data_IF_844960075770
#
_entry.id   IF_844960075770
#
_cell.length_a   1.000
_cell.length_b   1.000
_cell.length_c   1.000
_cell.angle_alpha   90.00
_cell.angle_beta   90.00
_cell.angle_gamma   90.00
#
_symmetry.space_group_name_H-M   'P 1'
#
loop_
_entity.id
_entity.type
_entity.pdbx_description
1 polymer ?
#
# COMPACT_ATOMS: atom_id res chain seq x y z
N UNK A 1 6.16 12.00 18.29
CA UNK A 1 4.65 11.23 17.56
C UNK A 1 5.11 10.92 15.67
N UNK A 2 5.70 10.32 15.15
CA UNK A 2 5.69 9.77 14.23
C UNK A 2 4.45 10.50 13.23
N UNK A 3 4.84 11.36 12.56
CA UNK A 3 3.56 11.73 11.22
C UNK A 3 3.82 10.56 10.45
N UNK A 4 2.52 9.40 10.24
CA UNK A 4 2.38 8.45 8.78
C UNK A 4 2.73 9.29 7.38
N UNK A 5 3.90 9.62 7.19
CA UNK A 5 3.82 9.84 5.91
C UNK A 5 3.55 8.75 4.90
N UNK A 6 2.44 9.50 3.71
CA UNK A 6 2.24 8.53 2.84
C UNK A 6 2.65 7.92 2.19
N UNK A 7 2.77 6.60 1.51
CA UNK A 7 3.57 5.61 0.95
C UNK A 7 3.72 6.45 -1.00
N UNK A 8 2.42 6.88 -1.27
CA UNK A 8 2.77 7.51 -2.57
C UNK A 8 2.82 9.48 -2.21
N UNK A 9 3.27 9.97 -3.51
CA UNK A 9 3.24 11.35 -2.93
C UNK A 9 2.37 11.98 -3.15
N UNK A 10 0.92 12.05 -4.08
CA UNK A 10 0.30 12.58 -4.39
C UNK A 10 -1.34 12.02 -4.21
N UNK A 11 -1.97 12.46 -3.34
CA UNK A 11 -2.99 12.35 -3.19
C UNK A 11 -4.54 11.25 -4.35
N UNK A 12 -3.93 12.51 -5.30
CA UNK A 12 -4.51 11.62 -6.94
C UNK A 12 -4.53 9.91 -6.70
N UNK A 13 -3.43 9.37 -6.39
CA UNK A 13 -3.17 8.20 -6.48
C UNK A 13 -4.10 7.18 -5.96
N UNK A 14 -4.72 8.36 -4.87
CA UNK A 14 -5.62 7.05 -3.67
C UNK A 14 -6.70 7.11 -4.67
N UNK A 15 -7.47 8.25 -5.26
CA UNK A 15 -8.36 8.23 -5.70
C UNK A 15 -9.46 7.72 -6.84
N UNK A 16 -7.65 6.97 -7.71
CA UNK A 16 -7.95 6.32 -9.13
C UNK A 16 -7.29 5.30 -9.20
N UNK A 17 -7.27 3.91 -9.48
CA UNK A 17 -6.78 2.91 -9.88
C UNK A 17 -5.82 3.50 -10.91
N UNK A 18 -4.73 3.47 -10.69
CA UNK A 18 -3.75 3.97 -11.79
C UNK A 18 -2.47 2.84 -11.89
N UNK A 19 -1.60 2.64 -12.74
CA UNK A 19 -0.51 1.87 -12.85
C UNK A 19 0.40 2.74 -12.07
N UNK A 20 0.86 3.67 -11.46
CA UNK A 20 1.47 3.77 -9.75
C UNK A 20 0.93 3.06 -9.12
N UNK A 21 -0.59 3.55 -8.33
CA UNK A 21 -1.15 2.69 -7.48
C UNK A 21 -1.06 1.11 -7.55
N UNK A 22 -1.03 0.45 -8.40
CA UNK A 22 -0.82 -1.28 -9.08
C UNK A 22 0.45 -1.10 -8.78
N UNK A 23 1.20 -0.16 -9.27
CA UNK A 23 2.85 -0.62 -9.08
C UNK A 23 3.23 -0.85 -7.78
N UNK A 24 2.96 -0.15 -6.79
CA UNK A 24 2.98 0.48 -5.50
C UNK A 24 2.61 -0.84 -4.66
N UNK A 25 1.24 -1.20 -4.20
CA UNK A 25 0.63 -2.35 -4.64
C UNK A 25 1.70 -3.46 -4.58
N UNK A 26 1.81 -4.16 -5.62
CA UNK A 26 3.36 -5.09 -5.87
C UNK A 26 4.01 -5.44 -5.79
N UNK A 27 4.69 -3.75 -5.15
CA UNK A 27 5.95 -3.42 -4.90
C UNK A 27 5.76 -3.98 -3.01
N UNK A 28 5.09 -3.71 -2.47
CA UNK A 28 4.64 -4.11 -0.85
C UNK A 28 4.34 -5.39 -1.07
N UNK A 29 3.79 -6.09 -1.84
CA UNK A 29 3.42 -7.48 -1.75
C UNK A 29 4.44 -8.16 -1.85
N UNK A 30 5.54 -7.78 -2.91
CA UNK A 30 6.54 -8.13 -3.36
C UNK A 30 7.73 -8.29 -1.85
N UNK A 31 7.45 -6.80 -1.16
CA UNK A 31 8.78 -7.20 -0.32
C UNK A 31 8.41 -7.84 0.83
N UNK A 32 7.02 -8.04 1.14
CA UNK A 32 6.69 -8.98 2.01
C UNK A 32 6.63 -10.39 1.80
N UNK A 33 6.57 -10.92 0.50
CA UNK A 33 7.12 -12.02 0.33
C UNK A 33 8.47 -12.54 0.71
N UNK A 34 9.44 -11.32 0.13
CA UNK A 34 10.89 -11.66 0.83
C UNK A 34 10.88 -11.75 2.11
N UNK A 35 10.10 -11.16 3.13
CA UNK A 35 10.61 -11.06 4.37
C UNK A 35 9.90 -12.16 5.17
N UNK A 36 8.85 -12.87 4.42
CA UNK A 36 7.91 -13.91 5.82
C UNK A 36 8.04 -15.14 4.64
N UNK A 37 7.60 -15.98 5.44
CA UNK A 37 7.34 -17.42 4.85
C UNK A 37 5.99 -17.07 4.60
N UNK A 38 5.01 -17.33 5.66
CA UNK A 38 3.55 -16.95 5.36
C UNK A 38 3.07 -15.99 4.48
N UNK A 39 2.87 -16.37 3.57
CA UNK A 39 2.17 -15.59 2.35
C UNK A 39 0.72 -15.17 2.24
N UNK A 40 -0.28 -16.09 2.90
CA UNK A 40 -1.52 -16.52 2.91
C UNK A 40 -2.15 -15.22 2.86
N UNK A 41 -1.76 -14.47 3.35
CA UNK A 41 -2.76 -13.12 4.03
C UNK A 41 -1.60 -11.88 3.48
N UNK A 42 -0.98 -11.96 2.78
CA UNK A 42 -0.18 -10.58 1.90
C UNK A 42 -0.75 -9.55 1.46
N UNK A 43 -1.90 -10.46 0.16
CA UNK A 43 -2.53 -9.37 -0.83
C UNK A 43 -3.58 -8.60 0.05
N UNK A 44 -4.22 -9.85 1.47
CA UNK A 44 -5.14 -8.68 2.30
C UNK A 44 -4.32 -7.57 3.70
N UNK A 45 -3.56 -7.75 3.52
CA UNK A 45 -2.74 -7.05 4.24
C UNK A 45 -2.30 -5.52 3.03
N UNK A 46 -1.56 -6.12 2.10
CA UNK A 46 -1.38 -5.50 1.67
C UNK A 46 -2.70 -4.24 1.08
N UNK A 47 -3.80 -4.63 1.10
CA UNK A 47 -4.93 -4.25 0.96
C UNK A 47 -5.15 -3.51 2.17
N UNK A 48 -5.01 -3.90 3.16
CA UNK A 48 -5.35 -2.74 4.45
C UNK A 48 -4.47 -1.54 4.33
N UNK A 49 -3.36 -1.59 4.13
CA UNK A 49 -2.55 -0.88 4.18
C UNK A 49 -2.62 0.47 2.90
N UNK A 50 -3.28 0.06 2.07
CA UNK A 50 -3.28 0.84 1.24
C UNK A 50 -4.64 1.14 1.56
N UNK A 51 -5.95 1.22 1.86
CA UNK A 51 -6.92 1.95 2.46
C UNK A 51 -7.00 2.57 3.62
N UNK A 52 -6.00 2.32 4.39
CA UNK A 52 -5.25 3.12 5.69
C UNK A 52 -5.18 4.35 4.78
N UNK A 53 -3.40 4.36 4.20
CA UNK A 53 -3.01 5.21 3.37
C UNK A 53 -4.31 6.49 2.77
N UNK A 54 -5.33 5.37 1.79
CA UNK A 54 -6.45 6.25 1.38
C UNK A 54 -7.00 7.17 2.32
N UNK A 55 -7.28 6.36 3.20
CA UNK A 55 -8.31 7.47 4.34
C UNK A 55 -6.92 8.50 4.73
N UNK A 56 -5.93 8.24 5.33
CA UNK A 56 -5.48 9.64 5.94
C UNK A 56 -4.93 10.74 4.68
N UNK A 57 -5.05 10.17 3.34
CA UNK A 57 -5.08 10.82 2.28
C UNK A 57 -5.93 11.89 2.32
N UNK A 58 -7.41 11.69 2.90
CA UNK A 58 -8.76 12.01 2.74
C UNK A 58 -8.22 13.85 3.81
#
# INVERSE_FOLDING_TARGET
>A
MGQASLGLLQRQYYENETNITIAYRQFISNLARTLTNDTSMIDQDVKEIFDFDKNISK
#
